data_IF_836906104943
#
_entry.id   IF_836906104943
#
_cell.length_a   1.000
_cell.length_b   1.000
_cell.length_c   1.000
_cell.angle_alpha   90.00
_cell.angle_beta   90.00
_cell.angle_gamma   90.00
#
_symmetry.space_group_name_H-M   'P 1'
#
loop_
_entity.id
_entity.type
_entity.pdbx_description
1 polymer ?
#
# COMPACT_ATOMS: atom_id res chain seq x y z
N UNK A 1 -20.45 -7.73 5.06
CA UNK A 1 -19.42 -7.37 3.72
C UNK A 1 -18.62 -8.85 4.37
N UNK A 2 -18.85 -9.77 3.55
CA UNK A 2 -17.89 -10.99 3.67
C UNK A 2 -18.63 -12.07 5.01
N UNK A 3 -18.04 -12.26 5.72
CA UNK A 3 -18.44 -12.54 7.39
C UNK A 3 -18.82 -12.24 8.30
N UNK A 4 -18.53 -10.43 8.01
CA UNK A 4 -18.42 -9.42 8.90
C UNK A 4 -20.19 -8.81 9.11
N UNK A 5 -20.57 -8.51 10.49
CA UNK A 5 -21.60 -7.96 10.67
C UNK A 5 -21.44 -6.60 11.22
N UNK A 6 -21.10 -5.34 10.31
CA UNK A 6 -20.61 -4.49 11.04
C UNK A 6 -22.35 -3.81 11.57
N UNK A 7 -22.28 -2.89 12.90
CA UNK A 7 -22.81 -2.56 13.13
C UNK A 7 -23.81 -1.23 13.09
N UNK A 8 -22.95 -0.48 12.02
CA UNK A 8 -23.60 0.70 11.29
C UNK A 8 -22.80 0.87 9.66
N UNK A 9 -23.20 1.64 8.81
CA UNK A 9 -21.92 2.00 7.63
C UNK A 9 -21.41 3.42 7.66
N UNK A 10 -20.71 3.77 9.16
CA UNK A 10 -19.75 4.56 8.95
C UNK A 10 -18.32 4.06 9.12
N UNK A 11 -17.13 4.23 8.31
CA UNK A 11 -16.46 3.32 7.63
C UNK A 11 -15.22 4.53 8.26
N UNK A 12 -13.92 4.32 8.73
CA UNK A 12 -12.63 5.16 8.82
C UNK A 12 -11.57 4.98 7.97
N UNK A 13 -12.08 5.67 6.82
CA UNK A 13 -10.90 5.84 5.52
C UNK A 13 -9.85 5.62 6.07
N UNK A 14 -8.95 5.42 4.89
CA UNK A 14 -7.14 5.10 4.85
C UNK A 14 -6.78 6.75 4.80
N UNK A 15 -5.75 6.78 6.02
CA UNK A 15 -5.42 8.27 6.08
C UNK A 15 -3.75 7.85 6.16
N UNK A 16 -2.81 8.07 5.27
CA UNK A 16 -1.58 7.83 6.08
C UNK A 16 -1.06 9.21 6.95
N UNK A 17 -0.40 8.38 7.77
CA UNK A 17 -0.23 9.89 8.82
C UNK A 17 1.39 10.33 9.20
N UNK A 18 2.19 8.92 8.47
CA UNK A 18 3.90 9.17 8.86
C UNK A 18 4.70 8.88 10.05
N UNK A 19 3.83 8.00 10.64
CA UNK A 19 4.25 7.58 12.55
C UNK A 19 4.95 6.35 12.57
N UNK A 20 5.10 5.30 11.54
CA UNK A 20 6.18 4.31 11.59
C UNK A 20 7.42 4.94 12.08
N UNK A 21 8.43 3.51 11.90
CA UNK A 21 9.42 3.51 12.36
C UNK A 21 10.56 3.65 10.93
N UNK A 22 11.42 4.28 10.51
CA UNK A 22 12.05 4.24 9.73
C UNK A 22 12.68 2.93 8.86
N UNK A 23 12.05 1.30 9.39
CA UNK A 23 11.98 0.33 9.47
C UNK A 23 10.44 -0.17 9.11
N UNK A 24 9.80 1.03 8.90
CA UNK A 24 7.83 0.72 8.14
C UNK A 24 7.38 -0.19 9.44
N UNK A 25 7.79 -0.30 10.25
CA UNK A 25 7.48 -0.92 11.59
C UNK A 25 6.31 -0.06 12.12
N UNK A 26 4.96 -0.19 12.41
CA UNK A 26 4.15 0.37 13.29
C UNK A 26 4.13 0.74 14.54
N UNK A 27 3.79 1.97 15.27
CA UNK A 27 4.38 2.40 16.83
C UNK A 27 3.56 2.33 17.53
N UNK A 28 3.75 2.91 18.99
CA UNK A 28 2.36 2.82 19.88
C UNK A 28 1.43 3.85 19.55
N UNK A 29 2.16 4.80 18.74
CA UNK A 29 1.36 6.07 18.25
C UNK A 29 -0.30 5.89 17.35
N UNK A 30 0.56 4.98 16.46
CA UNK A 30 -0.63 3.99 15.62
C UNK A 30 -1.50 3.24 16.19
N UNK A 31 -0.44 2.65 17.15
CA UNK A 31 -1.80 1.79 17.90
C UNK A 31 -2.88 2.61 18.72
N UNK A 32 -2.16 3.35 19.49
CA UNK A 32 -3.23 4.27 20.08
C UNK A 32 -4.73 4.57 19.38
N UNK A 33 -3.69 5.21 18.04
CA UNK A 33 -5.05 5.98 17.21
C UNK A 33 -5.81 5.18 16.95
N UNK A 34 -5.33 4.13 16.07
CA UNK A 34 -6.51 2.81 15.84
C UNK A 34 -7.84 2.66 17.32
N UNK A 35 -6.89 2.36 18.74
CA UNK A 35 -8.19 1.88 19.22
C UNK A 35 -8.64 3.21 19.72
N UNK A 36 -8.59 4.29 19.73
CA UNK A 36 -9.51 5.91 19.67
C UNK A 36 -10.36 5.29 18.21
N UNK A 37 -10.25 5.11 17.00
CA UNK A 37 -11.14 5.42 16.35
C UNK A 37 -12.18 3.85 16.28
N UNK A 38 -11.82 2.91 17.27
CA UNK A 38 -12.86 1.65 17.66
C UNK A 38 -13.90 1.75 18.44
N UNK A 39 -14.03 3.36 18.70
CA UNK A 39 -14.95 3.74 20.00
C UNK A 39 -16.43 3.20 19.75
N UNK A 40 -16.98 2.97 18.62
CA UNK A 40 -18.19 2.17 18.96
C UNK A 40 -17.74 0.65 18.32
N UNK A 41 -18.33 -0.38 18.87
CA UNK A 41 -18.65 -1.72 18.61
C UNK A 41 -18.86 -1.69 16.96
N UNK A 42 -18.34 -2.73 16.14
CA UNK A 42 -18.77 -2.96 14.98
C UNK A 42 -18.47 -2.10 14.03
N UNK A 43 -17.32 -0.83 14.29
CA UNK A 43 -16.84 -0.06 13.45
C UNK A 43 -15.83 -0.74 12.38
N UNK A 44 -15.85 -0.73 11.16
CA UNK A 44 -14.93 -1.22 9.98
C UNK A 44 -13.94 0.34 10.26
N UNK A 45 -12.54 -0.15 10.35
CA UNK A 45 -11.22 0.51 10.06
C UNK A 45 -10.72 0.27 8.71
N UNK A 46 -10.17 1.25 8.24
CA UNK A 46 -9.24 0.65 7.04
C UNK A 46 -7.83 0.95 7.58
N UNK A 47 -6.74 1.12 7.41
CA UNK A 47 -5.20 1.13 7.79
C UNK A 47 -5.43 2.19 6.96
N UNK A 48 -4.07 3.09 7.25
CA UNK A 48 -3.39 3.82 6.20
C UNK A 48 -2.92 2.61 5.75
N UNK A 49 -2.13 3.43 4.00
CA UNK A 49 -2.17 2.47 3.36
C UNK A 49 -0.29 1.60 3.56
N UNK A 50 -0.28 0.60 3.56
CA UNK A 50 1.03 -0.39 3.73
C UNK A 50 1.38 -0.81 2.43
N UNK A 51 3.14 -0.44 2.79
CA UNK A 51 3.59 -0.76 1.73
C UNK A 51 3.84 -2.30 1.25
N UNK A 52 3.78 -2.65 0.51
CA UNK A 52 3.84 -4.33 0.30
C UNK A 52 4.93 -4.87 0.10
N UNK A 53 6.30 -4.16 -0.04
CA UNK A 53 7.56 -4.43 -0.21
C UNK A 53 8.13 -3.22 -0.26
N UNK A 54 9.84 -3.36 0.39
CA UNK A 54 10.81 -1.94 0.09
C UNK A 54 10.99 -1.27 -0.91
N UNK A 55 10.79 -2.33 -2.20
CA UNK A 55 10.77 -1.32 -3.15
C UNK A 55 9.36 -0.77 -4.40
N UNK A 56 8.65 -1.15 -3.35
CA UNK A 56 7.34 -1.08 -3.56
C UNK A 56 6.63 0.73 -3.08
N UNK A 57 8.00 0.79 -2.00
CA UNK A 57 7.48 2.00 -1.00
C UNK A 57 8.08 3.18 -2.02
N UNK A 58 8.43 4.16 -1.32
CA UNK A 58 8.60 5.81 -1.56
C UNK A 58 8.60 6.78 -0.76
N UNK A 59 7.93 6.53 0.39
CA UNK A 59 7.80 7.39 1.55
C UNK A 59 8.57 7.03 2.84
N UNK A 60 9.13 8.18 3.49
CA UNK A 60 9.79 7.93 4.82
C UNK A 60 8.50 7.85 5.88
N UNK A 61 8.69 6.85 7.06
CA UNK A 61 7.61 6.68 7.52
C UNK A 61 5.91 5.93 7.75
N UNK A 62 6.01 5.78 6.51
CA UNK A 62 4.98 5.04 6.31
C UNK A 62 5.14 3.62 6.68
N UNK A 63 3.97 2.55 7.08
CA UNK A 63 4.09 1.66 7.90
C UNK A 63 4.18 0.35 6.30
N UNK A 64 5.01 -0.43 6.47
CA UNK A 64 5.29 -1.68 5.57
C UNK A 64 4.67 -3.41 6.22
N UNK A 65 4.91 -4.00 5.26
CA UNK A 65 4.00 -5.21 5.69
C UNK A 65 4.72 -6.27 5.24
N UNK A 66 5.77 -6.84 4.87
CA UNK A 66 6.63 -7.54 3.76
C UNK A 66 7.28 -8.75 4.92
N UNK A 67 8.11 -8.12 6.71
CA UNK A 67 8.89 -8.95 6.85
C UNK A 67 7.76 -8.88 8.41
N UNK A 68 8.25 -9.95 9.38
CA UNK A 68 8.03 -10.53 10.46
C UNK A 68 7.90 -9.40 11.86
N UNK A 69 8.80 -8.73 11.61
CA UNK A 69 8.67 -7.25 12.68
C UNK A 69 7.15 -6.30 12.47
N UNK A 70 7.58 -5.86 10.80
CA UNK A 70 6.35 -5.34 10.59
C UNK A 70 4.58 -5.85 11.00
N UNK A 71 4.54 -7.58 10.55
CA UNK A 71 3.63 -7.75 11.09
C UNK A 71 3.35 -7.90 12.69
N UNK A 72 4.47 -8.13 13.46
CA UNK A 72 4.21 -7.86 14.78
C UNK A 72 3.73 -6.40 15.34
N UNK A 73 4.23 -5.53 14.80
CA UNK A 73 3.94 -4.30 15.07
C UNK A 73 2.00 -4.10 14.57
N UNK A 74 1.55 -4.75 13.53
CA UNK A 74 0.78 -4.60 13.10
C UNK A 74 -0.55 -5.42 13.55
N UNK A 75 -0.03 -6.56 14.45
CA UNK A 75 -0.96 -7.39 15.08
C UNK A 75 -1.32 -6.71 16.44
N UNK A 76 -0.41 -5.85 16.96
CA UNK A 76 -0.86 -4.96 18.40
C UNK A 76 -2.36 -3.97 17.94
N UNK A 77 -2.17 -3.06 16.35
CA UNK A 77 -2.89 -2.13 16.31
C UNK A 77 -4.58 -3.15 15.85
N UNK A 78 -4.00 -4.61 15.12
CA UNK A 78 -5.30 -5.65 15.20
C UNK A 78 -6.15 -5.81 16.80
N UNK A 79 -5.35 -6.05 17.51
CA UNK A 79 -5.83 -6.79 19.22
C UNK A 79 -6.73 -5.42 19.79
N UNK A 80 -5.95 -4.87 19.77
CA UNK A 80 -7.00 -3.08 20.05
C UNK A 80 -7.96 -2.88 19.59
N UNK A 81 -8.42 -2.89 18.48
CA UNK A 81 -9.26 -2.95 17.48
C UNK A 81 -10.52 -3.83 17.93
N UNK A 82 -9.72 -5.05 17.33
CA UNK A 82 -10.89 -6.25 17.91
C UNK A 82 -11.05 -6.11 19.42
N UNK A 83 -10.54 -5.89 20.51
CA UNK A 83 -10.60 -5.86 21.75
C UNK A 83 -11.62 -4.69 21.81
N UNK A 84 -12.20 -3.54 21.14
CA UNK A 84 -13.01 -2.84 20.77
C UNK A 84 -14.37 -3.80 20.03
N UNK A 85 -14.64 -4.34 19.88
CA UNK A 85 -15.46 -5.47 19.06
C UNK A 85 -15.51 -4.80 17.61
N UNK A 86 -14.96 -3.92 16.83
CA UNK A 86 -14.48 -3.47 15.87
C UNK A 86 -13.47 -4.23 14.91
N UNK A 87 -13.60 -3.93 13.77
CA UNK A 87 -12.96 -4.99 12.55
C UNK A 87 -11.95 -3.95 11.82
N UNK A 88 -10.97 -4.63 11.28
CA UNK A 88 -9.96 -4.13 10.79
C UNK A 88 -9.79 -4.48 9.32
N UNK A 89 -9.41 -3.51 7.84
CA UNK A 89 -9.00 -3.48 6.89
C UNK A 89 -7.74 -3.13 6.91
N UNK A 90 -6.51 -4.02 5.87
CA UNK A 90 -5.74 -3.62 5.83
C UNK A 90 -5.23 -2.83 4.23
N UNK A 91 -4.97 -1.30 3.74
CA UNK A 91 -5.25 -0.91 2.70
C UNK A 91 -3.48 -1.36 2.05
N UNK A 92 -3.77 -2.01 0.80
CA UNK A 92 -2.34 -2.59 0.44
C UNK A 92 -1.97 -1.79 -0.89
N UNK A 93 -0.47 -1.30 -0.72
CA UNK A 93 -0.16 0.04 -1.61
C UNK A 93 1.29 -0.17 -1.98
N UNK A 94 1.53 0.02 -3.05
CA UNK A 94 2.57 0.31 -4.39
C UNK A 94 2.28 1.91 -4.73
N UNK A 95 3.48 2.36 -4.51
CA UNK A 95 3.67 3.98 -5.08
C UNK A 95 3.66 4.42 -6.04
N UNK A 96 4.08 3.35 -7.10
CA UNK A 96 4.92 3.51 -8.28
C UNK A 96 5.66 5.04 -8.71
N UNK A 97 5.15 5.72 -9.90
CA UNK A 97 5.80 7.13 -9.92
C UNK A 97 6.02 8.13 -8.82
N UNK A 98 5.07 7.99 -7.71
CA UNK A 98 4.71 9.00 -7.00
C UNK A 98 5.89 8.85 -5.84
N UNK A 99 6.49 7.73 -5.89
CA UNK A 99 7.91 7.62 -5.18
C UNK A 99 8.58 9.00 -5.30
N UNK A 100 8.74 9.56 -6.58
CA UNK A 100 9.38 10.91 -7.10
C UNK A 100 8.81 12.19 -6.13
N UNK A 101 8.04 11.77 -5.00
CA UNK A 101 7.55 13.06 -4.10
C UNK A 101 8.55 12.97 -2.82
N UNK A 102 9.77 11.92 -2.65
CA UNK A 102 10.84 11.52 -1.58
C UNK A 102 11.81 11.55 -3.39
N UNK A 103 12.44 11.75 -4.29
CA UNK A 103 13.19 11.22 -5.16
C UNK A 103 14.25 10.46 -4.59
N UNK A 104 15.12 10.66 -4.43
CA UNK A 104 16.28 9.89 -3.93
C UNK A 104 15.88 8.93 -3.02
N UNK A 105 14.60 8.48 -2.06
CA UNK A 105 14.73 7.53 -1.37
C UNK A 105 14.57 6.24 -1.51
N UNK A 106 14.28 5.88 -2.85
CA UNK A 106 14.64 4.62 -3.11
C UNK A 106 15.63 4.06 -4.35
N UNK A 107 16.48 5.21 -5.01
CA UNK A 107 17.39 5.33 -5.26
C UNK A 107 18.42 5.45 -3.69
N UNK A 108 18.82 5.86 -3.23
CA UNK A 108 19.38 5.57 -1.56
C UNK A 108 19.38 4.10 -1.27
N UNK A 109 18.11 3.68 -1.37
CA UNK A 109 17.74 2.12 -1.31
C UNK A 109 18.47 1.21 -2.24
N UNK A 110 19.42 1.63 -3.04
CA UNK A 110 19.17 0.67 -4.22
C UNK A 110 17.80 0.16 -5.38
N UNK A 111 17.24 1.11 -5.17
CA UNK A 111 16.00 1.13 -6.14
C UNK A 111 15.79 1.76 -7.14
N UNK A 112 14.99 1.55 -8.09
CA UNK A 112 14.11 2.33 -9.10
C UNK A 112 13.30 2.60 -8.67
N UNK A 113 12.52 4.08 -9.29
CA UNK A 113 11.59 4.28 -9.03
C UNK A 113 10.99 3.98 -10.40
N UNK A 114 9.58 3.44 -10.19
CA UNK A 114 8.77 2.72 -11.30
C UNK A 114 7.37 2.88 -11.34
N UNK A 115 6.55 2.89 -12.78
CA UNK A 115 5.48 3.08 -13.05
C UNK A 115 5.00 2.27 -14.23
N UNK A 116 4.17 2.28 -14.74
CA UNK A 116 3.63 1.63 -15.96
C UNK A 116 4.51 2.08 -17.27
N UNK A 117 4.97 3.03 -17.53
CA UNK A 117 5.46 3.67 -18.86
C UNK A 117 7.09 4.33 -18.34
N UNK A 118 7.65 4.58 -18.96
CA UNK A 118 8.99 5.50 -19.03
C UNK A 118 8.62 6.99 -19.03
N UNK A 119 9.35 7.56 -17.51
CA UNK A 119 9.19 8.77 -17.43
C UNK A 119 10.67 9.59 -16.87
N UNK A 120 10.85 10.00 -18.14
CA UNK A 120 12.40 11.05 -17.97
C UNK A 120 12.39 11.88 -16.94
N UNK A 121 13.42 11.84 -16.23
CA UNK A 121 13.59 13.28 -15.04
C UNK A 121 13.53 14.86 -16.35
N UNK A 122 12.67 15.74 -15.89
CA UNK A 122 12.98 16.86 -16.37
C UNK A 122 13.82 17.88 -16.07
N UNK A 123 14.51 17.83 -14.61
CA UNK A 123 15.22 18.61 -14.09
C UNK A 123 16.54 18.36 -14.19
N UNK A 124 16.96 16.97 -14.35
CA UNK A 124 17.80 16.42 -14.94
C UNK A 124 18.67 16.20 -13.04
N UNK A 125 17.90 15.58 -11.73
CA UNK A 125 18.15 16.22 -10.35
C UNK A 125 17.74 14.74 -10.03
N UNK A 126 16.16 14.70 -10.40
CA UNK A 126 15.46 13.65 -10.12
C UNK A 126 15.41 12.21 -10.28
N UNK A 127 15.60 11.61 -10.50
CA UNK A 127 16.01 10.12 -11.11
C UNK A 127 14.57 10.19 -12.08
N UNK A 128 15.09 9.39 -13.43
CA UNK A 128 14.15 8.46 -13.82
C UNK A 128 13.13 7.67 -13.33
N UNK A 129 12.04 7.46 -13.85
CA UNK A 129 11.43 6.45 -13.59
C UNK A 129 11.10 5.59 -14.73
N UNK A 130 11.30 3.89 -14.02
CA UNK A 130 11.39 3.23 -15.46
C UNK A 130 9.87 2.76 -15.69
N UNK A 131 9.28 2.09 -16.57
CA UNK A 131 8.30 1.36 -17.00
C UNK A 131 8.72 -0.31 -16.23
N UNK A 132 7.79 -0.86 -15.68
CA UNK A 132 8.03 -2.14 -15.16
C UNK A 132 8.14 -3.26 -16.39
N UNK A 133 8.82 -3.98 -16.14
CA UNK A 133 9.25 -5.25 -17.18
C UNK A 133 7.99 -6.24 -17.21
N UNK A 134 7.31 -7.15 -18.25
CA UNK A 134 5.90 -7.92 -17.67
C UNK A 134 6.65 -9.00 -16.54
N UNK A 135 7.52 -9.39 -16.06
CA UNK A 135 8.20 -10.32 -14.95
C UNK A 135 8.30 -9.59 -13.56
N UNK A 136 8.50 -8.18 -13.55
CA UNK A 136 8.50 -7.57 -12.59
C UNK A 136 7.23 -7.19 -12.04
N UNK A 137 6.11 -6.93 -12.92
CA UNK A 137 4.79 -6.76 -12.87
C UNK A 137 4.46 -8.08 -11.86
N UNK A 138 4.58 -8.89 -12.51
CA UNK A 138 4.79 -10.61 -11.96
C UNK A 138 5.13 -10.88 -10.69
N UNK A 139 6.52 -9.91 -9.90
CA UNK A 139 7.18 -9.84 -8.84
C UNK A 139 5.92 -9.20 -7.58
N UNK A 140 5.62 -7.94 -8.54
CA UNK A 140 5.14 -6.73 -7.77
C UNK A 140 3.67 -7.53 -7.21
N UNK A 141 2.74 -8.27 -7.90
CA UNK A 141 1.75 -9.17 -7.76
C UNK A 141 2.23 -10.33 -6.50
N UNK A 142 3.63 -10.61 -6.77
CA UNK A 142 3.42 -11.11 -5.42
C UNK A 142 4.39 -10.54 -3.97
N UNK A 143 4.66 -9.43 -4.34
CA UNK A 143 4.05 -8.82 -3.03
C UNK A 143 2.92 -8.95 -2.65
N UNK A 144 2.07 -8.36 -3.31
CA UNK A 144 0.83 -8.04 -2.62
C UNK A 144 0.29 -8.97 -1.97
N UNK A 145 0.55 -10.23 -2.99
CA UNK A 145 0.27 -12.03 -2.31
C UNK A 145 0.74 -12.22 -0.72
N UNK A 146 2.17 -11.77 -0.92
CA UNK A 146 2.65 -11.83 0.54
C UNK A 146 1.94 -10.87 1.63
N UNK A 147 1.97 -9.47 0.99
CA UNK A 147 1.39 -8.64 2.51
C UNK A 147 -0.05 -9.11 2.77
N UNK A 148 -0.75 -9.61 2.00
CA UNK A 148 -2.15 -9.76 2.13
C UNK A 148 -2.29 -11.22 2.95
N UNK A 149 -1.29 -12.48 2.51
CA UNK A 149 -1.02 -13.38 3.73
C UNK A 149 -0.90 -13.00 5.28
N UNK A 150 0.47 -11.76 5.18
CA UNK A 150 0.99 -11.02 6.63
C UNK A 150 -0.18 -10.26 6.86
N UNK A 151 -0.99 -10.07 6.49
CA UNK A 151 -2.45 -8.73 7.06
C UNK A 151 -3.35 -9.88 7.81
N UNK A 152 -3.32 -11.32 7.02
CA UNK A 152 -4.17 -12.15 7.79
C UNK A 152 -3.62 -12.99 8.64
N UNK A 153 -2.26 -13.04 8.75
CA UNK A 153 -1.12 -13.31 10.00
C UNK A 153 -1.10 -12.33 10.80
N UNK A 154 -1.30 -11.14 10.85
CA UNK A 154 -1.52 -9.87 12.04
C UNK A 154 -3.03 -9.84 12.23
N UNK A 155 -3.87 -10.81 11.79
CA UNK A 155 -5.12 -10.93 12.67
C UNK A 155 -6.40 -10.06 11.66
N UNK A 156 -5.68 -9.18 10.55
CA UNK A 156 -6.55 -8.86 9.74
C UNK A 156 -7.95 -9.02 9.25
N UNK A 157 -8.77 -8.36 9.56
CA UNK A 157 -10.43 -9.09 8.86
C UNK A 157 -10.71 -9.10 7.55
N UNK A 158 -9.56 -8.25 6.89
CA UNK A 158 -9.46 -9.00 5.04
C UNK A 158 -8.18 -7.98 5.13
N UNK A 159 -8.36 -6.88 3.43
CA UNK A 159 -7.59 -6.26 2.71
C UNK A 159 -7.94 -5.24 1.55
N UNK A 160 -7.76 -4.46 1.69
CA UNK A 160 -8.24 -3.24 0.19
C UNK A 160 -7.10 -3.33 -0.39
N UNK A 161 -7.45 -3.38 -1.44
CA UNK A 161 -6.62 -2.98 -3.11
C UNK A 161 -6.41 -1.46 -2.94
N UNK A 162 -5.42 -1.12 -2.96
CA UNK A 162 -5.19 0.62 -2.84
C UNK A 162 -5.01 0.83 -4.77
N UNK A 163 -6.81 0.72 -5.62
CA UNK A 163 -6.58 1.17 -6.86
C UNK A 163 -7.05 2.34 -7.25
N UNK A 164 -6.46 3.17 -6.95
CA UNK A 164 -6.81 4.86 -6.67
C UNK A 164 -5.74 5.76 -6.54
N UNK A 165 -5.71 7.25 -6.67
CA UNK A 165 -5.12 8.14 -6.72
C UNK A 165 -3.79 8.60 -7.16
N UNK A 166 -3.66 7.68 -8.51
CA UNK A 166 -2.42 8.18 -9.12
C UNK A 166 -1.23 6.97 -8.89
N UNK A 167 -1.53 6.12 -7.82
CA UNK A 167 -0.75 5.00 -7.80
C UNK A 167 -0.61 3.91 -8.66
N UNK A 168 0.68 2.83 -8.56
CA UNK A 168 1.04 1.46 -9.36
C UNK A 168 -0.45 0.99 -10.29
N UNK A 169 -1.58 0.70 -9.14
CA UNK A 169 -2.50 0.39 -10.27
C UNK A 169 -3.34 1.12 -11.39
N UNK A 170 -3.97 2.41 -10.76
CA UNK A 170 -4.44 3.38 -11.57
C UNK A 170 -3.43 3.92 -12.62
N UNK A 171 -1.82 3.77 -12.27
CA UNK A 171 -0.87 4.18 -13.44
C UNK A 171 -1.33 2.85 -14.25
N UNK A 172 -1.23 1.50 -14.11
CA UNK A 172 -1.30 0.63 -15.28
C UNK A 172 -3.13 0.80 -16.21
N UNK A 173 -4.02 0.93 -15.17
CA UNK A 173 -5.48 1.21 -15.53
C UNK A 173 -5.62 3.04 -17.06
N UNK A 174 -5.24 3.68 -16.07
CA UNK A 174 -5.13 5.05 -17.00
C UNK A 174 -4.37 5.10 -18.35
N UNK A 175 -5.31 5.21 -19.47
CA UNK A 175 -4.24 5.17 -20.60
C UNK A 175 -3.53 6.31 -21.03
N UNK A 176 -3.57 7.59 -20.34
CA UNK A 176 -2.30 8.59 -20.86
C UNK A 176 -1.10 8.32 -20.39
N UNK A 177 -1.63 7.49 -18.99
CA UNK A 177 0.50 7.14 -18.45
C UNK A 177 0.15 6.26 -18.79
N UNK A 178 -0.61 4.65 -18.86
CA UNK A 178 -0.05 3.50 -19.35
C UNK A 178 -0.41 3.74 -20.82
N UNK A 179 0.52 4.76 -21.79
CA UNK A 179 0.72 4.68 -23.23
C UNK A 179 1.76 4.40 -23.92
N UNK A 180 2.54 3.76 -23.46
CA UNK A 180 3.59 3.15 -24.02
C UNK A 180 3.65 1.57 -23.92
N UNK A 181 3.21 0.92 -23.00
CA UNK A 181 2.73 -0.93 -23.01
C UNK A 181 1.90 -1.14 -24.69
N UNK A 182 2.98 -1.84 -25.00
CA UNK A 182 2.56 -3.20 -26.08
C UNK A 182 2.25 -4.62 -25.72
N UNK A 183 2.64 -4.72 -24.33
CA UNK A 183 2.70 -6.31 -23.86
C UNK A 183 1.13 -6.78 -23.25
N UNK A 184 0.76 -7.69 -22.28
CA UNK A 184 -0.56 -8.08 -21.80
C UNK A 184 -0.68 -6.86 -20.45
N UNK A 185 -0.14 -5.99 -20.50
CA UNK A 185 -0.53 -5.49 -19.17
C UNK A 185 -0.99 -3.74 -20.11
N UNK A 186 -1.22 -3.69 -21.38
CA UNK A 186 -1.40 -2.10 -22.24
C UNK A 186 -1.91 -2.58 -23.11
N UNK A 187 -2.30 -0.79 -23.75
CA UNK A 187 -2.98 -0.50 -25.20
C UNK A 187 -4.65 -0.56 -25.23
N UNK A 188 -5.31 -1.57 -24.72
CA UNK A 188 -6.78 -2.34 -24.73
C UNK A 188 -6.89 -1.80 -23.05
N UNK A 189 -8.39 -1.73 -23.34
CA UNK A 189 -9.31 -1.49 -21.75
C UNK A 189 -8.94 -2.82 -20.65
N UNK A 190 -9.00 -3.83 -21.60
CA UNK A 190 -9.02 -5.56 -21.03
C UNK A 190 -7.32 -5.75 -20.95
N UNK A 191 -6.47 -5.26 -21.36
CA UNK A 191 -5.16 -5.44 -20.83
C UNK A 191 -4.67 -3.69 -19.86
N UNK A 192 -5.13 -3.27 -19.93
CA UNK A 192 -5.26 -2.21 -18.72
C UNK A 192 -5.49 -2.91 -17.32
N UNK A 193 -6.71 -3.47 -17.16
CA UNK A 193 -7.73 -4.19 -16.22
C UNK A 193 -7.04 -5.24 -15.39
#
# INVERSE_FOLDING_TARGET
LGKLALKHRIVMAPMTRNRATEAHVPTNLIVRYYEQHASRPGTLLITESVIVTERAGGYAYVPGLWNKEQVAGWSKVVDVVHAKESFVFFQLWSVGESALIMPNYLADRGFDAVSSADIPSTDGKSPNVRALTTAEVKEYVQGFITAGKNAIKAGADGVEIYGANGYIFEQFLNDTVNNQRTDEYGGSIENRA
#
